data_IF_835318077877
#
_entry.id   IF_835318077877
#
_cell.length_a   1.000
_cell.length_b   1.000
_cell.length_c   1.000
_cell.angle_alpha   90.00
_cell.angle_beta   90.00
_cell.angle_gamma   90.00
#
_symmetry.space_group_name_H-M   'P 1'
#
loop_
_entity.id
_entity.type
_entity.pdbx_description
1 polymer ?
#
# COMPACT_ATOMS: atom_id res chain seq x y z
N UNK A 1 -2.26 -8.10 -31.64
CA UNK A 1 -2.36 -7.15 -30.49
C UNK A 1 -1.41 -6.97 -29.61
N UNK A 2 -0.72 -6.08 -29.59
CA UNK A 2 0.44 -5.64 -28.85
C UNK A 2 0.64 -4.86 -28.02
N UNK A 3 -0.07 -4.51 -27.10
CA UNK A 3 -0.72 -3.02 -26.03
C UNK A 3 0.46 -3.32 -24.85
N UNK A 4 1.84 -3.00 -25.78
CA UNK A 4 2.65 -2.83 -23.98
C UNK A 4 2.41 -1.11 -24.02
N UNK A 5 1.37 -0.21 -23.66
CA UNK A 5 1.54 0.75 -23.07
C UNK A 5 2.29 0.74 -21.91
N UNK A 6 3.61 1.37 -21.89
CA UNK A 6 4.24 1.87 -21.00
C UNK A 6 4.09 3.10 -20.62
N UNK A 7 2.75 3.25 -20.11
CA UNK A 7 1.92 4.56 -19.34
C UNK A 7 3.42 4.66 -18.56
N UNK A 8 4.04 5.47 -18.66
CA UNK A 8 4.98 5.94 -17.77
C UNK A 8 3.74 7.48 -16.87
N UNK A 9 2.87 6.87 -16.12
CA UNK A 9 2.48 7.83 -15.52
C UNK A 9 2.83 7.79 -13.87
N UNK A 10 3.79 8.78 -13.83
CA UNK A 10 4.33 9.32 -12.89
C UNK A 10 4.57 8.33 -11.45
N UNK A 11 5.43 7.48 -11.27
CA UNK A 11 5.81 6.73 -10.20
C UNK A 11 6.73 7.91 -8.80
N UNK A 12 6.47 8.90 -9.18
CA UNK A 12 6.28 9.57 -7.76
C UNK A 12 5.25 9.76 -7.52
N UNK A 13 4.79 8.84 -6.52
CA UNK A 13 3.46 8.45 -6.26
C UNK A 13 2.95 9.84 -5.57
N UNK A 14 1.53 10.10 -5.85
CA UNK A 14 0.81 11.34 -5.69
C UNK A 14 0.89 11.64 -4.52
N UNK A 15 1.28 12.97 -4.51
CA UNK A 15 1.64 13.18 -3.03
C UNK A 15 0.64 13.24 -2.12
N UNK A 16 -0.78 13.23 -2.72
CA UNK A 16 -1.95 12.86 -2.05
C UNK A 16 -1.74 11.52 -1.31
N UNK A 17 -1.02 10.44 -1.92
CA UNK A 17 -1.33 9.14 -1.29
C UNK A 17 -1.51 8.67 -0.10
N UNK A 18 -2.16 8.27 0.75
CA UNK A 18 -2.01 8.14 2.28
C UNK A 18 -1.86 6.41 2.51
N UNK A 19 -1.02 6.28 3.29
CA UNK A 19 -0.89 4.85 4.20
C UNK A 19 -2.29 4.14 4.15
N UNK A 20 -2.47 2.95 3.45
CA UNK A 20 -3.65 2.29 2.96
C UNK A 20 -3.78 0.80 4.51
N UNK A 21 -2.98 1.20 5.80
CA UNK A 21 -2.96 0.50 6.86
C UNK A 21 -3.32 0.52 8.12
N UNK A 22 -4.41 -0.42 8.75
CA UNK A 22 -4.78 0.44 10.19
C UNK A 22 -4.70 -0.71 11.16
N UNK A 23 -3.82 -0.14 11.97
CA UNK A 23 -3.03 -0.49 13.74
C UNK A 23 -4.15 -0.56 14.35
N UNK A 24 -4.32 -1.71 14.90
CA UNK A 24 -5.08 -1.64 16.34
C UNK A 24 -6.38 -1.07 16.09
N UNK A 25 -6.69 -0.85 15.12
CA UNK A 25 -8.14 0.17 14.22
C UNK A 25 -8.08 1.35 14.26
N UNK A 26 -6.51 1.84 14.04
CA UNK A 26 -6.76 3.08 14.11
C UNK A 26 -6.08 3.35 12.48
N UNK A 27 -6.55 3.96 11.87
CA UNK A 27 -6.00 4.72 10.40
C UNK A 27 -5.11 5.48 10.46
N UNK A 28 -3.91 4.51 9.67
CA UNK A 28 -2.28 5.22 9.53
C UNK A 28 -2.97 6.47 8.42
N UNK A 29 -2.58 8.08 9.11
CA UNK A 29 -2.76 9.19 8.16
C UNK A 29 -1.68 9.42 7.17
N UNK A 30 -0.48 8.88 7.41
CA UNK A 30 0.61 9.47 7.16
C UNK A 30 0.86 8.97 5.65
N UNK A 31 1.69 10.25 5.04
CA UNK A 31 2.06 10.10 3.13
C UNK A 31 2.47 8.50 3.10
N UNK A 32 2.19 7.79 1.98
CA UNK A 32 2.51 6.66 1.97
C UNK A 32 3.66 6.85 1.19
N UNK A 33 3.69 8.25 0.15
CA UNK A 33 5.34 8.09 -0.91
C UNK A 33 5.67 6.83 -2.21
N UNK A 34 6.68 6.40 -1.56
CA UNK A 34 7.26 5.52 -2.52
C UNK A 34 6.51 3.84 -1.92
N UNK A 35 6.18 3.98 -0.70
CA UNK A 35 6.12 2.83 -0.06
C UNK A 35 4.51 1.97 -0.10
N UNK A 36 4.58 0.69 -0.48
CA UNK A 36 3.50 -0.23 -1.05
C UNK A 36 3.18 -1.07 -0.22
N UNK A 37 2.04 -1.68 -0.07
CA UNK A 37 1.70 -3.00 0.71
C UNK A 37 1.11 -4.16 -0.07
N UNK A 38 2.42 -4.83 -0.43
CA UNK A 38 2.46 -5.95 -1.53
C UNK A 38 2.32 -7.61 -0.44
N UNK A 39 1.58 -8.71 -1.53
CA UNK A 39 1.50 -9.94 -1.32
C UNK A 39 2.90 -9.81 0.22
N UNK A 40 3.95 -9.42 -0.14
CA UNK A 40 5.69 -10.23 0.73
C UNK A 40 4.87 -9.55 1.53
N UNK A 41 4.62 -8.60 1.87
CA UNK A 41 4.15 -7.87 3.34
C UNK A 41 3.26 -8.66 4.02
N UNK A 42 1.91 -8.64 3.44
CA UNK A 42 0.58 -9.46 3.95
C UNK A 42 1.07 -10.66 4.60
N UNK A 43 1.82 -11.40 3.77
CA UNK A 43 2.55 -13.10 4.38
C UNK A 43 3.07 -12.65 5.81
N UNK A 44 3.98 -11.65 5.26
CA UNK A 44 4.48 -11.36 7.06
C UNK A 44 3.78 -11.03 7.91
N UNK A 45 2.83 -9.98 7.81
CA UNK A 45 2.50 -9.54 8.95
C UNK A 45 1.24 -10.74 9.52
N UNK A 46 0.84 -12.00 8.59
CA UNK A 46 0.39 -12.93 8.90
C UNK A 46 1.47 -13.91 9.87
N UNK A 47 1.96 -14.03 9.67
CA UNK A 47 3.28 -14.73 9.92
C UNK A 47 4.15 -14.53 11.16
N UNK A 48 4.03 -13.30 11.75
CA UNK A 48 4.40 -12.99 12.83
C UNK A 48 3.12 -12.65 13.45
N UNK A 49 1.69 -12.30 12.99
CA UNK A 49 0.69 -12.29 13.93
C UNK A 49 0.43 -10.84 14.43
N UNK A 50 0.85 -9.87 13.45
CA UNK A 50 0.75 -8.54 13.79
C UNK A 50 -0.36 -7.77 13.68
N UNK A 51 -0.80 -6.86 14.27
CA UNK A 51 -2.25 -6.32 13.88
C UNK A 51 -1.98 -5.28 13.27
N UNK A 52 -2.05 -5.62 11.98
CA UNK A 52 -1.83 -4.95 10.64
C UNK A 52 -2.96 -5.01 9.98
N UNK A 53 -3.92 -4.56 9.76
CA UNK A 53 -4.84 -4.71 8.50
C UNK A 53 -4.86 -3.69 7.27
N UNK A 54 -5.05 -4.07 6.32
CA UNK A 54 -5.34 -2.94 5.56
C UNK A 54 -6.76 -2.46 5.53
N UNK A 55 -6.83 -0.98 5.05
CA UNK A 55 -8.11 0.07 5.19
C UNK A 55 -8.84 -0.31 4.12
N UNK A 56 -10.56 -1.05 5.04
CA UNK A 56 -11.51 -1.60 3.92
C UNK A 56 -11.89 0.19 3.05
N UNK A 57 -11.25 0.06 2.36
CA UNK A 57 -12.08 1.15 0.76
C UNK A 57 -13.18 0.79 0.39
#
# INVERSE_FOLDING_TARGET
>A
MNGFSTGEEDSRGAADQICCLVDDGEKCTRAAGNASYSKRISKTVTQRRLKLNTDPL
#
